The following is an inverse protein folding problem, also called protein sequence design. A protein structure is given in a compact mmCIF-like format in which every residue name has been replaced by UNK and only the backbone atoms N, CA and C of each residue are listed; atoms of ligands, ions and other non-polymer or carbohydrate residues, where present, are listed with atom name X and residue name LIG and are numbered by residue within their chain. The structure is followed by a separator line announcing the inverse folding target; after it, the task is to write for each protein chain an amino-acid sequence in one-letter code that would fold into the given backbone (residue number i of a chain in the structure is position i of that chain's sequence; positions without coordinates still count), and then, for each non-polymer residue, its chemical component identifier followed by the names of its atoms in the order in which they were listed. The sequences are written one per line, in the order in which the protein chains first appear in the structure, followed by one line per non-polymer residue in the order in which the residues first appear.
data_IF_759620537891
#
_entry.id   IF_759620537891
#
_cell.length_a   1.000
_cell.length_b   1.000
_cell.length_c   1.000
_cell.angle_alpha   90.00
_cell.angle_beta   90.00
_cell.angle_gamma   90.00
#
_symmetry.space_group_name_H-M   'P 1'
#
loop_
_entity.id
_entity.type
_entity.pdbx_description
1 polymer ?
#
# COMPACT_ATOMS: atom_id res chain seq x y z
N UNK A 1 -15.03 -24.21 4.08
CA UNK A 1 -14.32 -23.02 4.92
C UNK A 1 -15.33 -21.78 4.29
N UNK A 2 -15.17 -20.82 5.85
CA UNK A 2 -16.50 -19.83 6.15
C UNK A 2 -16.36 -18.42 4.97
N UNK A 3 -16.51 -17.55 4.59
CA UNK A 3 -16.23 -17.03 3.96
C UNK A 3 -15.54 -15.66 4.86
N UNK A 4 -14.75 -14.76 4.65
CA UNK A 4 -14.24 -13.64 4.84
C UNK A 4 -14.84 -12.14 4.31
N UNK A 5 -15.85 -11.58 4.77
CA UNK A 5 -16.26 -10.22 4.21
C UNK A 5 -15.59 -9.24 4.73
N UNK A 6 -15.40 -8.74 3.74
CA UNK A 6 -14.98 -7.11 3.80
C UNK A 6 -16.30 -5.63 3.98
N UNK A 7 -16.49 -5.69 5.40
CA UNK A 7 -17.80 -4.76 5.16
C UNK A 7 -17.57 -3.29 5.49
N UNK A 8 -15.99 -2.65 5.68
CA UNK A 8 -16.02 -1.41 5.79
C UNK A 8 -14.47 -1.24 5.34
N UNK A 9 -14.15 -0.16 4.50
CA UNK A 9 -12.86 0.41 4.36
C UNK A 9 -12.74 2.05 4.03
N UNK A 10 -11.55 2.31 4.58
CA UNK A 10 -11.45 3.66 4.54
C UNK A 10 -10.04 3.94 5.13
N UNK A 11 -9.59 4.72 4.55
CA UNK A 11 -8.40 5.47 4.55
C UNK A 11 -7.47 7.09 4.84
N UNK A 12 -6.85 7.62 5.55
CA UNK A 12 -6.57 9.16 5.51
C UNK A 12 -5.98 9.80 3.61
N UNK A 13 -6.09 10.77 4.04
CA UNK A 13 -4.92 11.64 2.66
C UNK A 13 -3.76 10.47 2.66
N UNK A 14 -3.69 11.17 1.14
CA UNK A 14 -1.63 10.45 1.14
C UNK A 14 -1.04 11.89 1.17
N UNK A 15 -0.12 12.45 2.46
CA UNK A 15 0.67 13.09 2.74
C UNK A 15 2.03 12.81 1.92
N UNK A 16 2.84 14.11 1.23
CA UNK A 16 3.54 14.32 0.63
C UNK A 16 5.11 13.88 1.43
N UNK A 17 6.56 12.92 1.40
CA UNK A 17 7.40 13.75 2.03
C UNK A 17 7.17 15.08 2.81
N UNK A 18 7.68 15.08 4.12
CA UNK A 18 7.84 16.54 4.51
C UNK A 18 6.53 17.31 4.46
N UNK A 19 5.36 16.96 3.98
CA UNK A 19 4.17 17.93 3.16
C UNK A 19 3.73 17.75 4.53
N UNK A 20 2.06 18.13 4.16
CA UNK A 20 0.86 18.60 5.28
C UNK A 20 1.12 17.08 6.31
N UNK A 21 0.93 16.29 6.10
CA UNK A 21 0.87 15.13 7.21
C UNK A 21 2.55 14.89 8.27
N UNK A 22 2.95 14.84 7.53
CA UNK A 22 4.59 14.86 8.42
C UNK A 22 4.69 15.37 9.78
N UNK A 23 3.86 16.35 10.28
CA UNK A 23 3.68 16.68 11.81
C UNK A 23 3.54 15.70 12.73
N UNK A 24 2.06 14.56 12.05
CA UNK A 24 1.52 13.71 12.80
C UNK A 24 2.03 12.15 12.54
N UNK A 25 2.17 11.98 13.88
CA UNK A 25 2.81 10.50 14.31
C UNK A 25 2.61 9.61 13.70
N UNK A 26 3.13 8.68 13.40
CA UNK A 26 2.80 7.13 12.71
C UNK A 26 1.85 6.26 13.11
N UNK A 27 1.52 6.71 14.55
CA UNK A 27 0.92 5.50 15.81
C UNK A 27 -0.15 6.64 15.76
N UNK A 28 -0.15 7.74 15.79
CA UNK A 28 -1.76 8.64 15.73
C UNK A 28 -2.13 8.39 14.62
N UNK A 29 -1.34 8.53 13.45
CA UNK A 29 -1.89 8.26 12.09
C UNK A 29 -2.74 7.20 11.65
N UNK A 30 -2.14 6.29 12.41
CA UNK A 30 -2.87 4.54 12.29
C UNK A 30 -4.20 4.67 13.01
N UNK A 31 -4.31 5.51 13.91
CA UNK A 31 -5.28 5.47 14.97
C UNK A 31 -6.61 5.94 13.83
N UNK A 32 -6.31 6.94 13.45
CA UNK A 32 -7.33 7.79 12.38
C UNK A 32 -8.32 7.02 12.22
N UNK A 33 -8.07 5.83 10.66
CA UNK A 33 -8.60 5.22 9.93
C UNK A 33 -9.50 4.22 10.72
N UNK A 34 -9.28 3.80 11.96
CA UNK A 34 -9.84 2.97 12.86
C UNK A 34 -10.81 3.70 13.19
N UNK A 35 -10.47 4.53 14.22
CA UNK A 35 -11.90 5.80 14.70
C UNK A 35 -12.96 5.95 14.05
N UNK A 36 -12.65 6.22 12.62
CA UNK A 36 -13.62 6.26 11.99
C UNK A 36 -14.56 5.42 11.74
N UNK A 37 -13.86 3.61 11.30
CA UNK A 37 -14.54 2.37 11.13
C UNK A 37 -15.42 2.38 12.17
N UNK A 38 -14.83 2.69 13.72
CA UNK A 38 -15.82 3.00 14.77
C UNK A 38 -17.03 3.58 14.85
N UNK A 39 -16.78 4.96 14.41
CA UNK A 39 -17.91 5.69 14.43
C UNK A 39 -18.76 5.23 13.21
N UNK A 40 -18.57 5.02 12.11
CA UNK A 40 -19.15 4.38 11.10
C UNK A 40 -20.20 3.18 10.98
N UNK A 41 -19.73 2.06 12.08
CA UNK A 41 -20.21 1.07 12.49
C UNK A 41 -20.72 1.25 14.21
N UNK A 42 -21.72 1.78 14.41
CA UNK A 42 -21.85 2.38 15.39
C UNK A 42 -22.52 0.65 16.11
N UNK A 43 -23.23 0.01 15.38
CA UNK A 43 -23.75 -1.48 15.83
C UNK A 43 -22.91 -2.63 16.39
N UNK A 44 -21.50 -2.02 16.15
CA UNK A 44 -20.42 -3.29 16.44
C UNK A 44 -20.26 -3.35 18.25
N UNK A 45 -20.05 -3.83 18.59
CA UNK A 45 -19.74 -4.36 19.66
C UNK A 45 -17.96 -4.55 19.63
N UNK A 46 -17.53 -3.42 19.95
CA UNK A 46 -15.86 -3.52 19.15
C UNK A 46 -15.01 -4.28 20.55
N UNK A 47 -15.61 -4.57 21.87
CA UNK A 47 -14.97 -5.22 22.57
C UNK A 47 -15.01 -7.26 21.72
N UNK A 48 -15.59 -7.37 20.74
CA UNK A 48 -15.71 -8.33 20.14
C UNK A 48 -14.88 -8.71 18.81
N UNK A 49 -13.77 -7.58 18.53
CA UNK A 49 -12.75 -7.81 17.75
C UNK A 49 -11.47 -8.95 18.28
N UNK A 50 -11.61 -9.78 17.61
CA UNK A 50 -10.43 -11.02 17.85
C UNK A 50 -8.90 -10.46 17.86
N UNK A 51 -8.57 -9.70 16.53
CA UNK A 51 -7.46 -8.99 16.77
C UNK A 51 -7.18 -8.31 15.74
N UNK A 52 -6.29 -7.47 15.41
CA UNK A 52 -5.64 -6.50 14.75
C UNK A 52 -4.80 -6.83 14.10
N UNK A 53 -4.48 -6.92 12.73
CA UNK A 53 -3.13 -6.99 11.84
C UNK A 53 -3.06 -5.55 11.11
N UNK A 54 -2.19 -5.06 10.84
CA UNK A 54 -1.49 -3.93 10.47
C UNK A 54 -0.42 -3.87 9.90
N UNK A 55 -0.44 -3.11 8.75
CA UNK A 55 0.98 -3.41 8.21
C UNK A 55 2.10 -2.24 8.46
N UNK A 56 3.36 -2.72 8.60
CA UNK A 56 4.16 -1.18 8.76
C UNK A 56 5.78 -1.82 8.19
N UNK A 57 6.36 -1.28 7.42
CA UNK A 57 7.96 -1.57 6.87
C UNK A 57 8.84 -1.29 7.60
N UNK A 58 8.88 0.17 7.98
CA UNK A 58 9.68 1.12 8.76
C UNK A 58 9.06 0.90 10.51
N UNK A 59 9.81 0.00 11.35
CA UNK A 59 9.86 -0.11 12.88
C UNK A 59 10.94 0.32 13.68
N UNK A 60 11.53 1.68 13.10
CA UNK A 60 12.75 1.81 13.92
C UNK A 60 12.46 3.38 14.50
N UNK A 61 11.27 3.86 14.36
CA UNK A 61 10.91 4.87 15.31
C UNK A 61 9.58 4.79 16.02
N UNK A 62 8.84 6.00 15.87
CA UNK A 62 7.42 5.90 16.25
C UNK A 62 6.97 4.66 16.13
N UNK A 63 6.94 4.18 15.26
CA UNK A 63 6.19 3.14 14.77
C UNK A 63 7.23 1.06 15.43
N UNK A 64 7.87 2.11 16.30
CA UNK A 64 8.65 0.39 16.91
C UNK A 64 8.00 -0.53 17.86
N UNK A 65 6.83 0.04 18.81
CA UNK A 65 6.49 -0.92 20.04
C UNK A 65 4.90 -1.47 19.53
N UNK A 66 5.09 -1.93 18.56
CA UNK A 66 3.76 -2.76 17.53
C UNK A 66 2.71 -1.52 17.28
N UNK A 67 3.52 -1.12 16.23
CA UNK A 67 2.14 0.47 15.94
C UNK A 67 0.80 -0.23 15.64
N UNK A 68 0.45 -1.19 15.03
CA UNK A 68 -0.76 -1.79 15.44
C UNK A 68 -1.32 -1.67 16.62
N UNK A 69 -1.13 -2.37 17.55
CA UNK A 69 -1.15 -2.29 19.30
C UNK A 69 -1.45 -1.07 19.61
N UNK A 70 -0.56 0.08 19.64
CA UNK A 70 -0.51 1.35 20.02
C UNK A 70 -1.62 2.23 18.93
N UNK A 71 -1.97 2.10 18.01
CA UNK A 71 -2.73 2.66 16.91
C UNK A 71 -4.48 2.01 17.45
N UNK A 72 -4.49 1.19 17.71
CA UNK A 72 -5.45 0.38 18.09
C UNK A 72 -6.21 1.13 19.72
N UNK A 73 -5.35 1.31 20.54
CA UNK A 73 -5.51 2.08 21.77
C UNK A 73 -5.46 3.04 22.12
N UNK A 74 -4.64 4.15 20.95
CA UNK A 74 -5.33 5.60 20.54
C UNK A 74 -6.47 5.94 19.52
N UNK A 75 -7.27 4.72 18.84
CA UNK A 75 -7.95 5.22 18.49
C UNK A 75 -9.41 5.05 19.35
N UNK A 76 -8.91 4.39 21.08
CA UNK A 76 -10.08 3.96 21.72
C UNK A 76 -10.82 2.80 21.46
N UNK A 77 -10.01 1.74 21.00
CA UNK A 77 -10.22 0.21 21.40
C UNK A 77 -10.55 -0.25 22.30
N UNK A 78 -11.14 -1.40 22.44
CA UNK A 78 -11.09 -1.80 24.11
C UNK A 78 -9.68 -2.35 24.30
N UNK A 79 -9.20 -2.29 25.38
CA UNK A 79 -7.95 -2.72 25.74
C UNK A 79 -8.27 -4.72 25.79
N UNK A 80 -9.09 -5.29 25.69
CA UNK A 80 -9.31 -6.55 24.91
C UNK A 80 -8.70 -6.64 24.21
N UNK A 81 -8.50 -6.02 23.26
CA UNK A 81 -8.66 -5.97 21.74
C UNK A 81 -6.93 -5.91 20.98
N UNK A 82 -6.21 -7.42 20.89
CA UNK A 82 -5.03 -7.33 20.53
C UNK A 82 -4.23 -6.40 19.33
N UNK A 83 -3.69 -6.63 19.14
CA UNK A 83 -2.74 -6.39 17.70
C UNK A 83 -1.28 -6.76 17.24
N UNK A 84 -1.22 -6.68 15.83
CA UNK A 84 -0.13 -7.70 15.79
C UNK A 84 0.25 -7.06 14.49
N UNK A 85 1.87 -6.00 14.48
CA UNK A 85 2.58 -5.57 13.41
C UNK A 85 3.23 -6.50 12.25
N UNK A 86 2.33 -6.40 10.97
CA UNK A 86 3.10 -7.21 9.79
C UNK A 86 4.08 -6.49 8.99
N UNK A 87 5.38 -7.30 8.38
CA UNK A 87 6.52 -6.40 8.01
C UNK A 87 6.42 -7.38 6.79
N UNK A 88 5.50 -7.62 5.28
CA UNK A 88 6.34 -7.70 4.46
C UNK A 88 6.41 -6.22 3.58
N UNK A 89 7.24 -5.68 3.84
CA UNK A 89 7.56 -4.04 3.17
C UNK A 89 6.68 -3.33 2.21
N UNK A 90 7.12 -3.27 1.40
CA UNK A 90 5.68 -2.48 0.11
C UNK A 90 3.97 -3.28 0.46
N UNK A 91 4.25 -4.84 0.38
CA UNK A 91 2.87 -5.45 0.33
C UNK A 91 2.31 -5.35 1.88
N UNK A 92 2.65 -5.33 3.21
CA UNK A 92 2.25 -5.27 4.31
C UNK A 92 0.41 -4.60 4.83
N UNK A 93 0.10 -4.06 4.31
CA UNK A 93 -1.39 -3.56 4.17
C UNK A 93 -2.22 -4.90 3.98
N UNK A 94 -1.76 -5.55 2.57
CA UNK A 94 -2.68 -6.35 1.65
C UNK A 94 -2.14 -7.74 2.36
N UNK A 95 -0.86 -7.93 3.23
CA UNK A 95 -0.71 -9.20 3.61
C UNK A 95 -1.46 -9.22 4.71
N UNK A 96 -1.51 -8.23 5.40
CA UNK A 96 -2.86 -7.59 7.03
C UNK A 96 -3.98 -8.29 6.24
N UNK A 97 -4.42 -8.14 5.65
CA UNK A 97 -5.98 -8.07 5.11
C UNK A 97 -6.02 -9.94 4.61
N UNK A 98 -5.06 -10.17 3.62
CA UNK A 98 -5.19 -11.85 3.50
C UNK A 98 -5.23 -12.39 5.00
N UNK A 99 -4.12 -12.31 5.47
CA UNK A 99 -4.01 -12.40 6.97
C UNK A 99 -5.13 -13.20 7.34
N UNK A 100 -5.47 -11.66 8.39
CA UNK A 100 -7.41 -11.65 8.39
C UNK A 100 -8.14 -12.40 8.02
N UNK A 101 -8.19 -12.59 6.76
CA UNK A 101 -9.55 -13.05 6.03
C UNK A 101 -8.94 -14.76 5.99
N UNK A 102 -7.98 -15.06 5.96
CA UNK A 102 -7.09 -16.67 6.55
C UNK A 102 -7.68 -16.90 7.79
N UNK A 103 -7.19 -16.07 8.63
CA UNK A 103 -8.08 -16.33 10.02
C UNK A 103 -9.02 -16.31 10.47
N UNK A 104 -10.07 -15.70 9.49
CA UNK A 104 -11.36 -15.83 9.54
C UNK A 104 -12.40 -16.86 8.80
N UNK A 105 -11.20 -17.47 7.86
CA UNK A 105 -11.96 -18.44 7.29
C UNK A 105 -11.69 -19.82 7.61
N UNK A 106 -10.84 -20.04 8.59
CA UNK A 106 -10.03 -20.90 9.33
C UNK A 106 -11.19 -21.29 10.72
N UNK A 107 -11.81 -20.32 10.81
CA UNK A 107 -12.42 -20.46 12.15
C UNK A 107 -12.18 -19.86 13.35
N UNK A 108 -10.94 -19.66 13.35
CA UNK A 108 -10.04 -19.16 14.49
C UNK A 108 -10.61 -17.32 15.23
N UNK A 109 -11.01 -16.89 14.09
CA UNK A 109 -11.81 -15.54 14.58
C UNK A 109 -13.38 -15.28 13.57
N UNK A 110 -13.51 -13.97 13.77
CA UNK A 110 -15.11 -13.39 13.60
C UNK A 110 -15.31 -12.11 13.20
N UNK A 111 -14.31 -11.50 13.71
CA UNK A 111 -14.09 -9.81 13.51
C UNK A 111 -13.18 -9.74 13.59
N UNK A 112 -12.42 -9.16 12.71
CA UNK A 112 -10.78 -8.39 13.08
C UNK A 112 -10.61 -6.80 12.09
N UNK A 113 -10.27 -6.35 12.20
CA UNK A 113 -9.67 -5.12 11.70
C UNK A 113 -7.91 -5.31 11.25
N UNK A 114 -8.29 -5.14 9.77
CA UNK A 114 -6.73 -5.24 9.09
C UNK A 114 -6.03 -3.67 8.00
N UNK A 115 -5.36 -3.23 8.38
CA UNK A 115 -4.86 -2.52 7.26
C UNK A 115 -3.38 -2.00 6.93
N UNK A 116 -2.87 -0.97 7.00
CA UNK A 116 -1.03 -0.46 7.54
C UNK A 116 -1.17 0.79 7.68
N UNK A 117 -0.25 1.20 8.17
CA UNK A 117 0.29 3.00 8.49
C UNK A 117 1.75 3.07 7.72
N UNK A 118 2.37 4.19 7.58
CA UNK A 118 3.41 4.63 6.87
C UNK A 118 3.94 5.82 7.11
N UNK A 119 4.93 6.44 8.14
CA UNK A 119 4.92 7.93 7.91
C UNK A 119 6.54 7.77 7.45
N UNK A 120 6.94 8.03 6.14
CA UNK A 120 8.28 7.67 5.55
C UNK A 120 8.54 9.19 5.82
N UNK A 121 8.03 10.12 6.33
CA UNK A 121 8.49 11.86 6.57
C UNK A 121 9.20 11.51 8.39
N UNK A 122 8.70 10.69 9.06
CA UNK A 122 9.05 10.78 10.43
C UNK A 122 9.96 9.06 10.45
N UNK A 123 10.39 8.54 9.46
CA UNK A 123 11.71 7.51 9.71
C UNK A 123 13.03 8.37 10.09
N UNK A 124 13.11 7.76 11.33
CA UNK A 124 14.15 8.58 12.15
C UNK A 124 15.84 7.89 11.51
N UNK A 125 16.41 8.89 11.88
CA UNK A 125 17.90 8.47 11.81
C UNK A 125 18.44 6.83 12.75
N UNK A 126 18.84 5.94 12.58
CA UNK A 126 19.53 4.68 13.27
C UNK A 126 21.35 4.87 13.10
N UNK A 127 21.92 4.39 14.14
CA UNK A 127 23.36 4.49 14.44
C UNK A 127 23.41 2.66 15.38
N UNK A 128 24.75 2.16 14.60
CA UNK A 128 24.94 1.02 14.83
C UNK A 128 25.27 0.60 15.99
N UNK A 129 25.72 0.13 16.82
CA UNK A 129 26.40 -0.39 18.27
C UNK A 129 27.63 -0.45 17.81
N UNK A 130 29.14 -0.16 18.49
CA UNK A 130 30.21 -0.11 18.18
C UNK A 130 30.37 -1.75 18.43
N UNK A 131 31.53 -2.29 17.47
CA UNK A 131 31.77 -3.59 17.46
C UNK A 131 32.87 -3.42 18.77
N UNK A 132 33.61 -2.69 18.21
CA UNK A 132 35.09 -3.02 19.27
C UNK A 132 34.83 -1.61 20.66
N UNK A 133 35.71 -2.13 21.41
CA UNK A 133 35.74 -1.01 22.60
C UNK A 133 36.91 -0.12 21.92
N UNK A 134 36.57 0.99 22.44
CA UNK A 134 37.34 2.84 21.85
C UNK A 134 37.11 2.56 20.29
N UNK A 135 36.24 2.72 19.69
CA UNK A 135 35.82 2.63 18.36
C UNK A 135 35.70 4.36 18.17
N UNK A 136 36.24 4.66 17.33
CA UNK A 136 36.38 5.54 16.32
C UNK A 136 35.50 5.95 15.27
N UNK A 137 34.86 5.52 15.30
CA UNK A 137 34.05 5.47 13.65
C UNK A 137 32.47 5.45 13.82
N UNK A 138 31.59 5.95 13.62
CA UNK A 138 30.13 5.70 13.93
C UNK A 138 29.46 6.22 12.05
N UNK A 139 28.50 5.41 12.21
CA UNK A 139 27.68 4.97 10.32
C UNK A 139 26.43 5.47 11.09
N UNK A 140 25.88 6.81 10.53
CA UNK A 140 24.28 6.76 10.89
C UNK A 140 23.79 6.63 9.33
N UNK A 141 22.41 6.05 9.87
CA UNK A 141 21.76 5.80 8.39
C UNK A 141 20.61 6.13 8.62
N UNK A 142 19.90 7.02 7.46
CA UNK A 142 18.76 7.54 7.43
C UNK A 142 18.08 6.01 6.92
N UNK A 143 16.74 6.10 7.61
CA UNK A 143 15.48 4.74 7.66
C UNK A 143 14.71 5.16 6.70
N UNK A 144 14.30 6.38 6.02
CA UNK A 144 13.30 6.73 5.13
C UNK A 144 12.97 5.31 3.58
N UNK A 145 14.29 5.39 3.23
CA UNK A 145 14.15 4.45 2.13
C UNK A 145 15.51 3.81 2.06
N UNK A 146 15.39 2.65 1.57
CA UNK A 146 17.07 1.78 1.07
C UNK A 146 17.64 1.36 2.24
N UNK A 147 18.75 0.30 1.49
CA UNK A 147 19.45 -0.48 2.42
C UNK A 147 20.23 0.27 3.94
N UNK A 148 19.93 -0.47 4.89
CA UNK A 148 20.88 0.04 5.96
C UNK A 148 21.27 -1.27 7.04
N UNK A 149 22.71 -1.19 7.25
CA UNK A 149 23.06 -2.25 8.15
C UNK A 149 23.03 -3.59 7.32
N UNK A 150 23.63 -3.34 6.46
CA UNK A 150 23.72 -4.54 4.86
C UNK A 150 24.16 -5.82 5.49
N UNK A 151 23.72 -6.75 4.71
CA UNK A 151 24.60 -8.50 5.19
C UNK A 151 25.03 -8.48 3.77
N UNK A 152 26.99 -8.72 4.38
CA UNK A 152 28.06 -9.11 3.27
C UNK A 152 26.91 -9.96 2.73
N UNK A 153 26.74 -11.09 2.89
CA UNK A 153 26.58 -12.24 2.12
C UNK A 153 24.97 -12.31 1.19
N UNK A 154 24.55 -11.30 1.60
CA UNK A 154 23.02 -10.50 0.57
C UNK A 154 23.81 -9.94 -0.38
N UNK A 155 24.65 -9.09 -0.48
CA UNK A 155 25.57 -8.21 -0.86
C UNK A 155 25.92 -8.89 -2.30
N UNK A 156 26.73 -9.66 -1.79
CA UNK A 156 27.83 -10.51 -2.78
C UNK A 156 26.37 -11.63 -2.96
N UNK A 157 25.52 -12.18 -3.21
CA UNK A 157 24.58 -13.33 -3.76
C UNK A 157 23.57 -12.25 -4.59
N UNK A 158 22.89 -11.64 -4.02
CA UNK A 158 21.82 -10.84 -4.51
C UNK A 158 21.59 -9.91 -4.94
N UNK A 159 23.06 -8.59 -4.77
CA UNK A 159 22.96 -7.25 -4.90
C UNK A 159 22.39 -6.73 -3.71
N UNK A 160 22.49 -5.11 -3.74
CA UNK A 160 22.17 -4.38 -2.88
C UNK A 160 21.25 -3.40 -3.96
N UNK A 161 20.71 -3.36 -4.98
CA UNK A 161 20.42 -2.27 -6.05
C UNK A 161 19.21 -1.59 -4.80
N UNK A 162 19.63 -0.12 -5.15
CA UNK A 162 18.20 1.15 -4.61
C UNK A 162 17.14 0.70 -5.77
N UNK A 163 16.10 0.89 -4.94
CA UNK A 163 14.78 0.76 -5.18
C UNK A 163 14.57 1.23 -6.85
N UNK A 164 14.93 2.42 -7.30
CA UNK A 164 14.97 2.76 -8.19
C UNK A 164 16.27 2.08 -9.62
N UNK A 165 17.10 1.61 -8.94
CA UNK A 165 17.89 0.77 -10.08
C UNK A 165 17.45 -0.75 -10.04
N UNK A 166 16.46 -1.21 -9.41
CA UNK A 166 16.01 -2.19 -9.55
C UNK A 166 15.01 -2.11 -10.52
N UNK A 167 14.02 -1.25 -10.90
CA UNK A 167 13.61 -0.55 -12.10
C UNK A 167 13.64 -0.61 -13.03
N UNK A 168 15.16 0.35 -12.98
CA UNK A 168 16.60 0.49 -14.47
C UNK A 168 16.36 -1.08 -14.86
N UNK A 169 16.93 -1.75 -13.97
CA UNK A 169 17.17 -3.20 -14.37
C UNK A 169 15.58 -3.81 -15.02
N UNK A 170 14.53 -3.60 -14.58
CA UNK A 170 13.36 -4.27 -15.41
C UNK A 170 12.96 -3.54 -16.41
N UNK A 171 13.42 -2.18 -16.44
CA UNK A 171 13.19 -1.46 -17.71
C UNK A 171 14.11 -2.13 -18.98
N UNK A 172 15.73 -2.15 -18.53
CA UNK A 172 16.44 -3.10 -19.49
C UNK A 172 16.33 -4.67 -19.53
N UNK A 173 15.71 -5.27 -18.95
CA UNK A 173 15.47 -6.58 -19.16
C UNK A 173 13.80 -7.00 -19.79
N UNK A 174 12.96 -5.93 -19.95
CA UNK A 174 11.96 -5.93 -20.48
C UNK A 174 11.30 -5.44 -21.48
N UNK A 175 12.49 -4.62 -22.14
CA UNK A 175 12.45 -3.60 -23.32
C UNK A 175 11.20 -2.12 -22.86
N UNK A 176 11.31 -1.67 -21.80
CA UNK A 176 10.54 -0.52 -21.45
C UNK A 176 11.12 0.40 -21.44
N UNK A 177 10.71 1.44 -22.71
CA UNK A 177 11.38 2.46 -23.29
C UNK A 177 10.97 3.57 -22.04
N UNK A 178 12.05 5.27 -22.39
CA UNK A 178 11.71 5.88 -21.68
C UNK A 178 10.22 6.61 -21.80
N UNK A 179 9.81 6.52 -23.47
CA UNK A 179 8.50 7.19 -23.88
C UNK A 179 7.28 6.74 -23.11
N UNK A 180 7.58 5.23 -22.89
CA UNK A 180 6.20 4.35 -22.54
C UNK A 180 6.21 4.63 -21.24
N UNK A 181 7.40 4.88 -20.58
CA UNK A 181 7.46 5.18 -18.77
C UNK A 181 6.86 6.53 -18.68
N UNK A 182 7.05 7.39 -19.02
CA UNK A 182 6.40 8.49 -19.71
C UNK A 182 4.78 8.79 -19.82
N UNK A 183 4.77 8.24 -20.76
CA UNK A 183 3.27 8.12 -21.15
C UNK A 183 2.29 7.40 -20.03
N UNK A 184 2.64 6.65 -19.28
CA UNK A 184 2.50 5.84 -18.47
C UNK A 184 2.06 6.71 -17.22
N UNK A 185 2.90 7.36 -16.92
CA UNK A 185 3.08 8.61 -15.28
C UNK A 185 1.85 9.43 -16.42
N UNK A 186 1.99 9.96 -16.91
CA UNK A 186 1.32 11.45 -17.73
C UNK A 186 -0.64 10.35 -17.52
N UNK A 187 -0.66 9.05 -17.77
CA UNK A 187 -2.00 8.64 -17.60
C UNK A 187 -2.35 8.74 -16.00
N UNK A 188 -1.55 8.26 -15.69
CA UNK A 188 -1.75 8.27 -14.09
C UNK A 188 -2.29 9.50 -13.64
N UNK A 189 -1.52 10.22 -13.94
CA UNK A 189 -1.74 11.54 -13.03
C UNK A 189 -2.73 12.48 -14.06
N UNK A 190 -3.43 12.27 -15.28
CA UNK A 190 -4.89 12.42 -15.74
C UNK A 190 -5.56 11.80 -15.19
N UNK A 191 -6.25 10.27 -14.45
CA UNK A 191 -6.71 9.46 -14.02
C UNK A 191 -7.26 10.05 -12.61
N UNK A 192 -5.88 10.41 -11.91
CA UNK A 192 -6.31 10.69 -10.62
C UNK A 192 -6.49 12.36 -10.79
N UNK A 193 -6.40 13.04 -11.13
CA UNK A 193 -7.07 14.25 -11.86
C UNK A 193 -8.62 14.24 -11.75
N UNK A 194 -8.67 13.48 -12.82
CA UNK A 194 -10.49 13.14 -13.00
C UNK A 194 -10.85 12.18 -11.89
N UNK A 195 -10.07 11.47 -11.37
CA UNK A 195 -11.16 10.89 -9.99
C UNK A 195 -11.23 11.67 -8.68
N UNK A 196 -9.74 12.68 -8.74
CA UNK A 196 -10.67 13.87 -7.60
C UNK A 196 -11.54 14.72 -8.04
N UNK A 197 -11.62 15.41 -9.12
CA UNK A 197 -12.40 15.85 -9.59
C UNK A 197 -13.88 15.38 -9.62
N UNK A 198 -14.36 14.29 -9.48
CA UNK A 198 -15.81 13.51 -9.86
C UNK A 198 -15.67 13.31 -8.10
N UNK A 199 -14.72 13.53 -7.27
CA UNK A 199 -15.53 12.92 -5.66
C UNK A 199 -14.97 11.90 -5.42
N UNK A 200 -14.46 10.89 -6.36
CA UNK A 200 -14.35 8.85 -6.30
C UNK A 200 -13.31 8.94 -5.30
N UNK A 201 -12.42 9.56 -5.32
CA UNK A 201 -11.37 8.99 -3.88
C UNK A 201 -11.26 10.16 -2.56
N UNK A 202 -12.70 10.80 -2.29
CA UNK A 202 -13.41 11.62 -1.01
C UNK A 202 -13.94 10.33 -0.36
N UNK A 203 -14.55 9.51 -1.17
CA UNK A 203 -15.45 8.51 -0.70
C UNK A 203 -15.05 7.34 -0.18
N UNK A 204 -13.47 7.46 -0.05
CA UNK A 204 -12.51 6.50 0.77
C UNK A 204 -11.53 7.12 1.75
N UNK A 205 -11.88 8.74 1.90
CA UNK A 205 -10.84 9.23 2.85
C UNK A 205 -11.73 9.55 4.40
N UNK A 206 -11.07 9.30 5.01
CA UNK A 206 -11.43 10.41 6.09
C UNK A 206 -10.17 11.12 6.46
N UNK A 207 -10.85 12.41 6.91
CA UNK A 207 -10.20 13.97 7.24
C UNK A 207 -9.23 13.33 8.67
N UNK A 208 -8.03 14.28 8.10
CA UNK A 208 -6.97 14.21 9.14
C UNK A 208 -6.75 15.07 9.60
N UNK A 209 -6.83 15.50 11.21
CA UNK A 209 -6.65 17.09 11.86
C UNK A 209 -5.14 17.12 12.36
N UNK A 210 -4.10 17.97 11.74
CA UNK A 210 -2.92 18.07 11.90
C UNK A 210 -3.01 19.17 12.98
N UNK A 211 -2.49 18.54 14.24
CA UNK A 211 -2.06 19.70 14.81
C UNK A 211 -1.31 21.21 14.58
N UNK A 212 -1.39 22.44 15.07
CA UNK A 212 -0.80 23.66 14.55
C UNK A 212 -0.80 24.05 16.02
N UNK A 213 0.75 24.75 16.43
CA UNK A 213 0.77 25.60 16.93
C UNK A 213 0.38 27.02 17.65
N UNK A 214 -0.49 26.94 18.42
CA UNK A 214 -1.32 28.33 18.66
C UNK A 214 -2.32 28.74 17.52
N UNK A 215 -2.48 27.58 16.86
CA UNK A 215 -3.82 27.54 15.63
C UNK A 215 -4.86 26.69 15.71
N UNK A 216 -6.02 26.84 15.23
CA UNK A 216 -6.84 25.44 15.28
C UNK A 216 -5.68 24.53 14.15
N UNK A 217 -6.49 23.55 14.84
CA UNK A 217 -6.02 21.99 13.46
C UNK A 217 -5.89 22.29 12.20
N UNK A 218 -4.98 22.05 11.23
CA UNK A 218 -5.03 21.94 10.32
C UNK A 218 -5.97 20.58 9.58
N UNK A 219 -7.47 20.56 9.12
CA UNK A 219 -7.82 19.49 8.68
C UNK A 219 -7.44 19.79 7.27
N UNK A 220 -6.88 17.92 6.74
CA UNK A 220 -6.22 17.84 5.69
C UNK A 220 -7.48 16.39 4.98
N UNK A 221 -8.08 16.56 4.15
CA UNK A 221 -9.01 15.49 3.42
C UNK A 221 -8.85 15.48 2.05
N UNK A 222 -7.95 15.33 1.30
CA UNK A 222 -7.24 15.46 0.29
C UNK A 222 -6.13 14.94 0.08
N UNK A 223 -5.41 13.73 -1.06
CA UNK A 223 -4.19 13.59 -1.27
C UNK A 223 -2.88 14.89 -2.03
N UNK A 224 -1.75 14.91 -0.94
CA UNK A 224 -1.31 16.14 -1.28
C UNK A 224 -0.81 16.03 -2.82
N UNK A 225 -0.33 14.59 -3.27
CA UNK A 225 0.94 13.92 -4.16
C UNK A 225 0.62 14.27 -5.56
N UNK A 226 -1.14 14.51 -5.63
CA UNK A 226 -1.15 14.42 -7.38
C UNK A 226 -0.68 15.75 -8.03
N UNK A 227 -0.47 15.94 -9.17
CA UNK A 227 0.13 16.95 -10.10
C UNK A 227 -0.75 16.72 -11.20
N UNK A 228 -1.45 17.50 -11.09
CA UNK A 228 -2.83 17.42 -12.61
C UNK A 228 -2.35 17.96 -13.43
N UNK A 229 -1.40 19.32 -13.51
CA UNK A 229 -0.76 19.96 -14.41
C UNK A 229 0.21 19.59 -15.03
N UNK A 230 0.64 17.74 -14.72
CA UNK A 230 1.47 17.11 -15.58
C UNK A 230 1.37 17.14 -17.15
N UNK A 231 2.57 17.02 -18.00
CA UNK A 231 2.65 17.36 -19.51
C UNK A 231 3.51 16.27 -19.77
N UNK A 232 3.64 15.66 -21.19
CA UNK A 232 5.05 14.96 -21.54
C UNK A 232 5.87 15.85 -21.58
N UNK A 233 5.87 16.78 -22.00
CA UNK A 233 6.91 17.74 -22.30
C UNK A 233 7.71 18.48 -20.92
N UNK A 234 6.79 18.30 -19.62
CA UNK A 234 7.42 18.45 -18.76
C UNK A 234 8.20 16.90 -17.90
N UNK A 235 7.54 16.06 -18.06
CA UNK A 235 8.11 14.38 -18.10
C UNK A 235 9.42 13.98 -18.84
N UNK A 236 9.83 14.53 -20.29
CA UNK A 236 10.80 14.14 -21.11
C UNK A 236 11.90 15.09 -20.29
N UNK A 237 11.83 16.15 -19.92
CA UNK A 237 13.12 17.20 -19.55
C UNK A 237 13.82 16.58 -18.21
N UNK A 238 13.15 15.93 -17.42
CA UNK A 238 13.15 15.50 -16.11
C UNK A 238 14.56 14.58 -16.21
N UNK A 239 15.77 14.80 -15.56
CA UNK A 239 16.98 13.83 -15.84
C UNK A 239 16.48 12.26 -14.90
N UNK A 240 17.64 11.71 -15.34
CA UNK A 240 17.33 10.17 -15.07
C UNK A 240 18.99 9.85 -13.92
N UNK A 241 18.55 10.19 -12.48
CA UNK A 241 19.65 10.43 -12.06
C UNK A 241 20.01 9.03 -10.90
N UNK A 242 19.71 8.27 -11.32
CA UNK A 242 19.99 6.85 -10.56
C UNK A 242 20.69 6.07 -11.56
N UNK A 243 20.66 6.36 -12.43
CA UNK A 243 21.74 5.61 -13.71
C UNK A 243 22.29 6.80 -14.87
N UNK A 244 23.51 6.44 -15.23
CA UNK A 244 23.56 7.33 -16.59
C UNK A 244 23.10 6.51 -17.44
N UNK A 245 22.70 7.11 -18.61
CA UNK A 245 21.21 6.62 -19.79
C UNK A 245 20.66 5.82 -19.35
N UNK A 246 20.44 6.15 -18.33
CA UNK A 246 18.98 5.36 -17.62
C UNK A 246 17.37 6.32 -18.35
N UNK A 247 16.00 5.56 -17.37
CA UNK A 247 14.94 5.64 -18.09
C UNK A 247 13.87 6.29 -16.86
N UNK A 248 14.13 5.88 -15.81
CA UNK A 248 13.90 6.44 -14.25
C UNK A 248 13.82 7.65 -13.83
N UNK A 249 13.32 8.28 -13.62
CA UNK A 249 12.72 9.43 -13.09
C UNK A 249 12.00 9.91 -11.84
N UNK A 250 11.60 10.81 -11.25
CA UNK A 250 11.13 11.07 -10.44
C UNK A 250 10.09 11.48 -10.29
N UNK A 251 9.41 11.30 -12.38
CA UNK A 251 7.79 12.24 -12.82
C UNK A 251 7.03 10.45 -13.29
N UNK A 252 8.37 9.75 -13.47
CA UNK A 252 7.55 8.02 -13.63
C UNK A 252 7.68 7.00 -12.76
N UNK A 253 8.13 7.66 -11.02
CA UNK A 253 7.86 6.72 -9.76
C UNK A 253 7.27 7.20 -8.83
N UNK A 254 6.88 6.28 -8.37
CA UNK A 254 6.08 6.68 -6.80
C UNK A 254 7.13 7.72 -6.08
N UNK A 255 5.86 8.41 -5.26
CA UNK A 255 6.75 8.97 -4.33
C UNK A 255 6.95 8.38 -2.62
N UNK A 256 8.01 9.28 -1.88
CA UNK A 256 8.14 8.89 -0.24
C UNK A 256 6.92 9.36 0.08
N UNK A 257 6.34 8.66 0.95
CA UNK A 257 4.33 9.53 1.60
C UNK A 257 4.10 8.77 3.16
N UNK A 258 3.59 9.07 3.39
CA UNK A 258 2.71 9.17 4.88
C UNK A 258 1.09 9.26 4.23
N UNK A 259 0.61 8.02 5.29
CA UNK A 259 -0.64 7.84 5.18
C UNK A 259 -1.08 6.38 6.06
N UNK A 260 -2.22 6.17 6.08
CA UNK A 260 -3.26 5.17 7.17
C UNK A 260 -4.20 4.49 6.08
N UNK A 261 -4.58 3.37 6.38
CA UNK A 261 -5.67 2.61 6.10
C UNK A 261 -5.93 1.77 6.76
N UNK A 262 -7.67 1.28 6.77
CA UNK A 262 -8.23 0.01 7.85
C UNK A 262 -9.34 -0.37 7.38
N UNK A 263 -9.48 -1.35 7.27
CA UNK A 263 -10.92 -2.34 6.80
C UNK A 263 -11.14 -2.93 8.17
N UNK A 264 -12.72 -3.06 8.04
CA UNK A 264 -13.46 -4.15 8.69
C UNK A 264 -13.55 -5.39 8.12
N UNK A 265 -13.50 -6.80 8.62
CA UNK A 265 -13.75 -8.03 8.14
C UNK A 265 -14.37 -8.61 9.17
N UNK A 266 -15.55 -9.34 8.63
CA UNK A 266 -16.35 -9.84 9.59
C UNK A 266 -16.51 -11.78 9.25
N UNK A 267 -16.76 -12.25 9.50
CA UNK A 267 -17.54 -13.48 9.61
C UNK A 267 -18.60 -13.76 9.13
N UNK A 268 -19.64 -14.40 8.59
CA UNK A 268 -20.88 -14.64 8.13
C UNK A 268 -21.83 -14.02 9.50
N UNK A 269 -21.58 -15.22 10.45
CA UNK A 269 -22.00 -15.42 11.66
C UNK A 269 -22.01 -13.51 12.31
N UNK A 270 -21.22 -12.95 12.29
CA UNK A 270 -20.60 -11.65 13.31
C UNK A 270 -21.06 -10.95 12.31
N UNK A 271 -21.10 -10.57 11.09
CA UNK A 271 -21.80 -9.14 10.12
C UNK A 271 -23.12 -9.89 10.20
N UNK A 272 -24.07 -11.05 10.16
CA UNK A 272 -25.76 -11.18 10.79
C UNK A 272 -26.13 -10.82 12.37
N UNK A 273 -24.74 -10.88 13.44
CA UNK A 273 -24.90 -10.56 14.49
C UNK A 273 -25.07 -9.25 14.96
N UNK A 274 -24.24 -8.38 14.21
CA UNK A 274 -23.90 -7.14 14.39
C UNK A 274 -24.64 -6.14 13.30
N UNK A 275 -25.48 -7.11 12.15
CA UNK A 275 -26.70 -6.22 11.40
C UNK A 275 -25.74 -5.40 10.42
N UNK A 276 -24.61 -6.41 10.22
CA UNK A 276 -23.26 -5.59 9.27
C UNK A 276 -23.61 -5.97 7.63
N UNK A 277 -23.47 -5.15 6.69
CA UNK A 277 -23.63 -5.48 5.29
C UNK A 277 -22.68 -5.69 4.47
N UNK A 278 -22.37 -6.93 4.12
CA UNK A 278 -21.18 -7.19 2.92
C UNK A 278 -21.29 -6.54 2.12
N UNK A 279 -20.43 -5.51 1.84
CA UNK A 279 -19.34 -4.72 0.52
C UNK A 279 -18.81 -6.20 -0.36
N UNK A 280 -17.90 -7.18 0.07
CA UNK A 280 -17.30 -7.76 -0.53
C UNK A 280 -16.95 -8.84 0.24
N UNK A 281 -16.20 -9.97 -0.43
CA UNK A 281 -15.35 -11.18 -0.13
C UNK A 281 -14.27 -10.99 -0.22
N UNK A 282 -13.21 -11.37 0.35
CA UNK A 282 -11.55 -11.94 0.28
C UNK A 282 -11.32 -13.43 -0.17
N UNK A 283 -11.53 -13.75 -1.59
CA UNK A 283 -11.48 -14.90 -2.45
C UNK A 283 -10.18 -15.61 -2.20
N UNK A 284 -8.79 -14.67 -2.37
CA UNK A 284 -7.80 -15.83 -2.09
C UNK A 284 -6.77 -14.38 -2.17
N UNK A 285 -5.40 -14.95 -1.67
CA UNK A 285 -4.26 -13.93 -1.95
C UNK A 285 -3.14 -15.32 -1.73
N UNK A 286 -1.98 -14.63 -2.85
CA UNK A 286 -0.84 -15.26 -2.65
C UNK A 286 -0.13 -14.26 -2.90
N UNK A 287 1.37 -15.08 -2.84
CA UNK A 287 2.51 -14.49 -2.63
C UNK A 287 3.86 -15.33 -3.79
N UNK A 288 4.71 -14.56 -4.66
CA UNK A 288 5.61 -15.03 -5.44
C UNK A 288 6.97 -14.52 -4.48
N UNK A 289 8.28 -14.48 -4.70
CA UNK A 289 9.70 -14.59 -5.07
C UNK A 289 9.93 -14.53 -6.56
N UNK A 290 10.69 -13.48 -6.77
CA UNK A 290 11.49 -13.31 -8.06
C UNK A 290 13.10 -12.66 -7.59
N UNK A 291 14.30 -12.64 -8.66
CA UNK A 291 15.23 -12.20 -7.93
C UNK A 291 15.26 -10.90 -7.56
N UNK A 292 16.18 -10.44 -6.38
CA UNK A 292 15.87 -8.67 -5.92
C UNK A 292 15.89 -8.30 -6.41
N UNK A 293 16.85 -8.61 -7.52
CA UNK A 293 17.30 -7.24 -8.14
C UNK A 293 16.43 -6.67 -9.50
N UNK A 294 14.88 -7.95 -9.93
CA UNK A 294 14.33 -6.99 -10.61
C UNK A 294 12.54 -7.65 -9.69
N UNK A 295 13.01 -7.12 -8.60
CA UNK A 295 11.39 -6.83 -7.91
C UNK A 295 10.29 -6.19 -8.05
N UNK A 296 10.53 -5.56 -9.27
CA UNK A 296 9.34 -5.03 -9.75
C UNK A 296 8.54 -5.86 -10.50
N UNK A 297 9.04 -6.77 -10.71
CA UNK A 297 8.26 -8.07 -11.66
C UNK A 297 7.32 -8.93 -10.44
N UNK A 298 7.59 -9.25 -9.34
CA UNK A 298 6.92 -10.08 -8.68
C UNK A 298 5.38 -9.72 -8.90
N UNK A 299 4.64 -8.69 -8.94
CA UNK A 299 3.82 -9.00 -9.57
C UNK A 299 2.75 -9.81 -10.30
N UNK A 300 3.19 -10.12 -11.20
CA UNK A 300 2.95 -10.94 -12.31
C UNK A 300 2.77 -12.64 -12.13
N UNK A 301 3.92 -13.20 -11.28
CA UNK A 301 3.54 -14.18 -11.01
C UNK A 301 2.99 -14.59 -9.29
N UNK A 302 3.00 -13.49 -8.93
CA UNK A 302 2.16 -13.45 -8.07
C UNK A 302 0.23 -13.50 -8.21
N UNK A 303 0.02 -12.66 -9.36
CA UNK A 303 -1.36 -12.92 -9.61
C UNK A 303 -1.66 -14.15 -10.61
N UNK A 304 -0.96 -15.00 -11.18
CA UNK A 304 -1.36 -15.71 -12.01
C UNK A 304 -1.21 -17.06 -10.81
N UNK A 305 -0.33 -16.65 -9.68
CA UNK A 305 -0.65 -17.70 -8.54
C UNK A 305 -2.01 -17.53 -8.18
N UNK A 306 -2.45 -16.35 -7.88
CA UNK A 306 -3.86 -16.36 -6.79
C UNK A 306 -5.01 -16.78 -8.02
N UNK A 307 -5.08 -16.27 -9.11
CA UNK A 307 -5.64 -16.85 -10.11
C UNK A 307 -5.87 -18.25 -10.17
N UNK A 308 -5.03 -18.70 -10.60
CA UNK A 308 -5.01 -20.54 -10.43
C UNK A 308 -5.47 -21.37 -9.15
N UNK A 309 -5.06 -20.39 -7.81
CA UNK A 309 -5.78 -21.21 -6.70
C UNK A 309 -7.35 -21.01 -6.31
N UNK A 310 -7.78 -20.11 -7.02
CA UNK A 310 -9.17 -19.20 -7.26
C UNK A 310 -9.42 -19.75 -8.14
N UNK A 311 -9.45 -20.60 -9.31
CA UNK A 311 -9.87 -20.73 -10.37
C UNK A 311 -10.37 -19.86 -11.68
N UNK A 312 -10.18 -18.65 -11.03
CA UNK A 312 -10.30 -17.48 -11.77
C UNK A 312 -9.67 -16.81 -12.73
N UNK A 313 -9.49 -16.31 -13.95
CA UNK A 313 -9.17 -15.97 -15.07
C UNK A 313 -9.09 -14.72 -14.84
N UNK A 314 -8.17 -13.97 -15.55
CA UNK A 314 -7.54 -12.47 -15.86
C UNK A 314 -9.11 -11.78 -16.45
N UNK A 315 -9.68 -12.33 -17.79
CA UNK A 315 -10.42 -11.62 -18.40
C UNK A 315 -11.86 -11.66 -17.51
N UNK A 316 -11.88 -12.29 -16.34
CA UNK A 316 -12.71 -12.12 -15.23
C UNK A 316 -12.65 -10.47 -13.98
N UNK A 317 -11.45 -10.27 -14.15
CA UNK A 317 -11.27 -8.97 -13.43
C UNK A 317 -12.08 -7.70 -13.76
N UNK A 318 -12.78 -7.26 -13.09
CA UNK A 318 -13.88 -6.27 -13.94
C UNK A 318 -12.72 -5.00 -13.67
N UNK A 319 -11.63 -4.92 -12.65
CA UNK A 319 -11.08 -4.16 -12.12
C UNK A 319 -9.25 -4.56 -11.12
N UNK A 320 -8.93 -4.00 -11.92
CA UNK A 320 -6.84 -4.61 -11.30
C UNK A 320 -6.21 -3.24 -10.82
N UNK A 321 -5.99 -2.99 -9.24
CA UNK A 321 -5.16 -2.17 -9.00
C UNK A 321 -4.03 -2.97 -8.67
N UNK A 322 -2.91 -2.32 -9.69
CA UNK A 322 -1.72 -2.90 -9.52
C UNK A 322 -0.71 -1.33 -8.95
N UNK A 323 0.29 -1.59 -8.16
CA UNK A 323 0.81 -0.56 -7.22
C UNK A 323 2.03 -0.09 -8.31
N UNK A 324 1.93 1.18 -8.89
CA UNK A 324 2.68 1.91 -9.24
C UNK A 324 4.05 2.26 -8.82
N UNK A 325 4.58 0.99 -8.09
CA UNK A 325 5.77 2.02 -7.25
C UNK A 325 7.15 2.59 -8.72
N UNK A 326 7.05 2.17 -10.11
CA UNK A 326 8.03 2.70 -11.15
C UNK A 326 6.80 2.56 -12.71
N UNK A 327 6.92 3.46 -12.97
CA UNK A 327 6.00 3.19 -14.54
C UNK A 327 6.23 1.75 -15.30
N UNK A 328 8.04 1.64 -15.36
CA UNK A 328 9.03 0.36 -15.71
C UNK A 328 8.21 -0.97 -15.49
N UNK A 329 8.16 -1.25 -14.04
CA UNK A 329 7.43 -2.35 -13.23
C UNK A 329 6.38 -2.17 -13.73
N UNK A 330 5.65 -1.43 -13.57
CA UNK A 330 3.42 -1.74 -14.52
C UNK A 330 3.80 -1.86 -15.39
N UNK A 331 4.33 -1.53 -16.15
CA UNK A 331 4.68 -1.66 -17.94
C UNK A 331 4.92 -3.17 -17.74
N UNK A 332 6.22 -3.48 -17.37
CA UNK A 332 6.60 -5.04 -17.40
C UNK A 332 5.59 -6.44 -16.83
N UNK A 333 4.38 -5.87 -16.10
CA UNK A 333 3.88 -6.52 -15.29
C UNK A 333 2.42 -6.83 -16.05
N UNK A 334 2.27 -5.58 -16.40
CA UNK A 334 0.84 -5.69 -18.12
C UNK A 334 0.87 -5.98 -19.03
N UNK A 335 1.81 -6.21 -19.45
CA UNK A 335 2.36 -6.81 -21.05
C UNK A 335 2.93 -8.12 -21.12
N UNK A 336 3.29 -8.95 -19.69
CA UNK A 336 3.37 -10.10 -19.64
C UNK A 336 2.12 -10.83 -18.85
N UNK A 337 1.36 -10.13 -18.48
CA UNK A 337 -0.12 -10.61 -17.94
C UNK A 337 -0.80 -10.59 -19.35
N UNK A 338 -0.41 -9.85 -20.28
CA UNK A 338 -1.13 -9.78 -21.72
C UNK A 338 -2.33 -8.43 -21.89
N UNK A 339 -2.19 -7.69 -21.14
CA UNK A 339 -2.96 -6.57 -20.71
C UNK A 339 -2.07 -5.09 -21.41
N UNK A 340 -3.07 -4.53 -22.70
CA UNK A 340 -2.88 -3.46 -22.86
C UNK A 340 -2.19 -2.56 -22.02
N UNK A 341 -1.06 -1.22 -22.39
CA UNK A 341 -0.63 -0.49 -21.74
C UNK A 341 -1.79 0.68 -21.35
N UNK A 342 -2.68 0.87 -21.70
CA UNK A 342 -4.22 2.42 -21.42
C UNK A 342 -4.91 1.21 -20.86
N UNK A 343 -5.04 -0.20 -20.40
CA UNK A 343 -6.42 -0.71 -20.25
C UNK A 343 -7.24 -0.39 -19.18
N UNK A 344 -8.63 0.53 -19.41
CA UNK A 344 -9.30 1.40 -18.74
C UNK A 344 -9.81 0.45 -17.55
N UNK A 345 -10.01 -0.75 -17.09
CA UNK A 345 -9.89 -1.05 -15.71
C UNK A 345 -8.74 -1.45 -14.92
N UNK A 346 -7.21 -1.44 -15.63
CA UNK A 346 -6.17 -0.85 -14.62
C UNK A 346 -6.02 0.41 -14.08
N UNK A 347 -5.92 0.23 -12.92
CA UNK A 347 -5.98 1.29 -12.21
C UNK A 347 -6.82 2.58 -12.95
N UNK A 348 -8.17 2.32 -12.68
CA UNK A 348 -9.06 3.17 -13.18
C UNK A 348 -8.70 4.89 -12.46
N UNK A 349 -8.76 4.54 -11.41
CA UNK A 349 -8.45 6.15 -10.62
C UNK A 349 -7.03 6.95 -10.45
N UNK A 350 -6.12 6.33 -10.96
CA UNK A 350 -4.87 6.38 -11.35
C UNK A 350 -3.99 5.26 -10.30
N UNK A 351 -2.68 5.52 -9.84
CA UNK A 351 -2.36 5.04 -9.11
C UNK A 351 -0.69 5.75 -8.49
N UNK A 352 0.06 4.59 -7.67
CA UNK A 352 0.83 5.36 -6.86
C UNK A 352 1.96 6.50 -7.74
N UNK A 353 1.99 6.70 -8.94
CA UNK A 353 3.36 7.60 -9.32
C UNK A 353 2.19 9.00 -9.19
N UNK A 354 0.54 8.85 -9.38
CA UNK A 354 0.31 10.01 -9.04
C UNK A 354 -0.39 10.08 -7.31
N UNK A 355 -0.60 9.18 -6.94
CA UNK A 355 -1.22 9.40 -5.25
C UNK A 355 -0.04 9.41 -4.17
N UNK A 356 1.42 8.22 -4.72
CA UNK A 356 2.24 8.03 -3.61
C UNK A 356 1.96 6.62 -2.92
N UNK A 357 3.08 6.26 -2.46
CA UNK A 357 3.31 5.45 -2.00
C UNK A 357 3.63 4.85 -0.27
N UNK A 358 3.04 5.00 0.61
CA UNK A 358 3.41 4.93 1.73
C UNK A 358 3.83 3.64 2.55
N UNK A 359 4.12 2.80 2.51
CA UNK A 359 4.74 1.30 1.98
C UNK A 359 3.72 0.60 2.59
N UNK A 360 3.64 0.66 4.24
CA UNK A 360 2.60 -0.29 4.77
C UNK A 360 1.46 0.09 4.70
N UNK A 361 0.57 1.00 3.96
CA UNK A 361 -0.30 1.48 3.79
C UNK A 361 -1.02 0.83 2.85
N UNK A 362 0.22 1.16 1.89
CA UNK A 362 -0.16 1.08 -0.23
C UNK A 362 -1.35 -0.23 -0.08
N UNK A 363 -0.58 -1.45 0.23
CA UNK A 363 -1.20 -2.89 0.13
C UNK A 363 -2.71 -2.64 0.21
N UNK A 364 -3.23 -2.12 1.20
CA UNK A 364 -4.96 -1.62 2.32
C UNK A 364 -5.56 -0.90 1.29
N UNK A 365 -4.58 0.19 0.76
CA UNK A 365 -5.34 1.31 -0.15
C UNK A 365 -5.59 0.82 -1.54
N UNK A 366 -5.23 -0.40 -2.00
CA UNK A 366 -5.38 -0.85 -3.18
C UNK A 366 -6.36 -1.42 -2.74
N UNK A 367 -6.78 -2.55 -1.79
CA UNK A 367 -8.29 -3.49 -1.72
C UNK A 367 -9.00 -1.87 -1.12
N UNK A 368 -9.06 -0.67 -0.72
CA UNK A 368 -9.94 -0.07 -0.38
C UNK A 368 -10.77 0.19 -2.00
N UNK A 369 -9.49 1.14 -2.65
CA UNK A 369 -9.83 1.86 -3.66
C UNK A 369 -10.58 1.03 -4.48
N UNK A 370 -10.18 -0.41 -4.73
CA UNK A 370 -10.86 -1.26 -5.73
C UNK A 370 -12.36 -1.95 -5.18
N UNK A 371 -12.14 -2.30 -4.12
CA UNK A 371 -13.69 -2.15 -3.32
C UNK A 371 -14.54 -1.05 -3.83
N UNK A 372 -14.23 0.50 -3.71
CA UNK A 372 -15.40 1.22 -3.96
C UNK A 372 -15.23 1.20 -5.37
N UNK A 373 -14.54 1.31 -6.57
CA UNK A 373 -14.62 1.27 -7.59
C UNK A 373 -15.32 0.11 -8.39
N UNK A 374 -15.12 -0.71 -7.66
CA UNK A 374 -16.32 -2.03 -8.07
C UNK A 374 -17.68 -1.99 -7.73
N UNK A 375 -18.05 -1.60 -6.58
CA UNK A 375 -19.40 -0.78 -6.22
C UNK A 375 -20.06 0.31 -7.50
N UNK A 376 -18.64 1.36 -7.64
CA UNK A 376 -19.69 2.35 -8.87
C UNK A 376 -19.43 1.71 -10.16
N UNK A 377 -18.92 0.36 -10.15
CA UNK A 377 -19.11 -0.04 -12.09
C UNK A 377 -20.24 -1.09 -11.90
N UNK A 378 -20.82 -1.91 -10.77
CA UNK A 378 -21.26 -2.77 -10.82
C UNK A 378 -20.62 -4.23 -10.93
N UNK A 379 -19.04 -4.08 -10.80
CA UNK A 379 -18.49 -4.83 -11.64
C UNK A 379 -18.20 -5.91 -10.25
N UNK A 380 -17.90 -7.09 -10.44
CA UNK A 380 -18.06 -8.51 -9.44
C UNK A 380 -16.36 -8.84 -8.62
N UNK A 381 -15.79 -9.20 -9.51
CA UNK A 381 -14.09 -8.92 -9.34
C UNK A 381 -12.97 -8.12 -9.46
N UNK A 382 -12.30 -7.69 -8.07
CA UNK A 382 -11.06 -6.96 -8.46
C UNK A 382 -9.78 -7.53 -8.33
N UNK A 383 -8.85 -7.41 -8.93
CA UNK A 383 -7.11 -7.92 -8.40
C UNK A 383 -6.60 -7.17 -7.98
N UNK A 384 -6.28 -6.97 -7.00
CA UNK A 384 -5.15 -6.41 -6.16
C UNK A 384 -3.54 -6.64 -6.24
N UNK A 385 -2.55 -6.14 -6.74
CA UNK A 385 -1.21 -6.66 -6.76
C UNK A 385 0.05 -5.42 -6.87
N UNK A 386 0.89 -6.00 -5.96
CA UNK A 386 1.82 -4.71 -5.92
C UNK A 386 3.26 -5.82 -5.84
N UNK A 387 4.35 -4.75 -6.33
CA UNK A 387 5.69 -5.50 -6.04
C UNK A 387 6.40 -5.19 -4.27
N UNK A 388 7.45 -5.85 -3.79
CA UNK A 388 7.60 -6.02 -2.99
C UNK A 388 9.29 -5.68 -2.52
N UNK A 389 10.03 -4.69 -2.10
CA UNK A 389 11.79 -5.21 -2.05
C UNK A 389 12.05 -6.21 -1.61
N UNK A 390 13.17 -6.80 -1.91
CA UNK A 390 13.99 -7.84 -1.56
C UNK A 390 13.59 -8.98 -2.49
N UNK A 391 12.77 -8.40 -3.49
CA UNK A 391 12.20 -9.47 -5.04
C UNK A 391 10.96 -10.50 -4.47
N UNK A 392 9.86 -9.90 -3.84
CA UNK A 392 8.59 -10.75 -4.06
C UNK A 392 7.34 -9.92 -4.50
N UNK A 393 6.60 -10.33 -4.91
CA UNK A 393 5.01 -9.91 -5.10
C UNK A 393 3.88 -10.50 -4.26
N UNK A 394 2.85 -9.95 -4.46
CA UNK A 394 1.78 -10.02 -3.16
C UNK A 394 0.72 -9.88 -4.59
N UNK A 395 0.07 -10.74 -4.26
CA UNK A 395 -2.09 -10.35 -4.91
C UNK A 395 -2.70 -11.16 -4.38
N UNK A 396 -4.18 -10.31 -4.43
CA UNK A 396 -4.96 -10.39 -3.82
C UNK A 396 -6.45 -10.29 -4.28
N UNK A 397 -7.63 -11.26 -4.45
CA UNK A 397 -8.89 -11.32 -4.88
C UNK A 397 -10.03 -10.80 -4.24
N UNK A 398 -10.63 -9.84 -4.41
CA UNK A 398 -12.02 -9.44 -3.82
C UNK A 398 -12.84 -9.78 -4.88
N UNK A 399 -14.03 -10.57 -4.44
CA UNK A 399 -15.43 -10.35 -4.88
C UNK A 399 -16.38 -9.29 -4.41
N UNK A 400 -17.16 -8.64 -5.13
CA UNK A 400 -18.13 -7.69 -4.44
C UNK A 400 -19.71 -8.71 -4.18
N UNK A 401 -20.15 -8.13 -3.50
CA UNK A 401 -21.52 -9.03 -2.77
C UNK A 401 -22.57 -8.34 -3.25
#
# INVERSE_FOLDING_TARGET
MKDAYIIDAIRTPIGRYGGVLSPVRADDLGAVPMRALMERNSSVDWSQVDDLFYGCANQAGEDNRNVARMSALLAGLPVQVPGTTLNRLCGSGMDAIGNAARTIKAGEAGLMIAGGVESMSRAPFVMGKAEKAYSRSAEIHDTTIGWRFVNRQMKTQFGIDSMPETAENVAEQFNISREDQDAFALRSQQRTAAAMQAGRLAEEIVPVEVPRRKQEPLVVDTDEHPRASTTLEQLAKLPTPFREGGSVTAGNASGVNDGACALLLASPEQAERFALKPRARVVGMATAGVEPRIMGFGPAPASRKVLAQTGLTLEQMDVIELNEAFAAQALAVTRDLGLPDDAEHVNPNGGAIALGHPLGMSGARLVTTALHELERRQGRYALCTMCIGVGQGIALIIERL
#
